data_IF_748931616463
#
_entry.id   IF_748931616463
#
_cell.length_a   1.000
_cell.length_b   1.000
_cell.length_c   1.000
_cell.angle_alpha   90.00
_cell.angle_beta   90.00
_cell.angle_gamma   90.00
#
_symmetry.space_group_name_H-M   'P 1'
#
loop_
_entity.id
_entity.type
_entity.pdbx_description
1 polymer ?
#
# COMPACT_ATOMS: atom_id res chain seq x y z
N UNK A 1 -13.55 4.65 10.88
CA UNK A 1 -11.99 5.03 11.41
C UNK A 1 -11.34 4.62 12.20
N UNK A 2 -11.58 4.22 13.51
CA UNK A 2 -10.69 3.14 14.10
C UNK A 2 -9.65 2.49 13.07
N UNK A 3 -10.56 1.32 12.58
CA UNK A 3 -9.92 0.33 11.66
C UNK A 3 -8.89 1.08 10.43
N UNK A 4 -9.47 2.06 9.82
CA UNK A 4 -8.24 3.18 8.99
C UNK A 4 -7.08 3.12 9.67
N UNK A 5 -7.21 3.89 10.68
CA UNK A 5 -5.88 4.09 11.93
C UNK A 5 -5.21 2.84 12.15
N UNK A 6 -5.98 1.83 12.79
CA UNK A 6 -5.12 0.18 13.41
C UNK A 6 -4.56 -0.21 12.42
N UNK A 7 -4.98 -0.02 10.91
CA UNK A 7 -4.27 -0.65 9.10
C UNK A 7 -3.17 0.15 9.47
N UNK A 8 -3.13 1.30 9.42
CA UNK A 8 -2.07 2.25 9.08
C UNK A 8 -0.91 2.24 10.10
N UNK A 9 -1.59 1.91 11.50
CA UNK A 9 -0.19 1.49 12.47
C UNK A 9 0.20 0.03 12.13
N UNK A 10 -0.63 -0.77 12.25
CA UNK A 10 -0.16 -2.05 11.34
C UNK A 10 0.98 -2.09 10.26
N UNK A 11 0.71 -0.90 9.60
CA UNK A 11 1.98 -0.89 8.19
C UNK A 11 3.32 -0.47 8.98
N UNK A 12 3.05 0.74 9.50
CA UNK A 12 4.31 1.49 10.43
C UNK A 12 4.86 0.82 10.98
N UNK A 13 4.20 0.33 12.23
CA UNK A 13 5.20 -1.05 13.22
C UNK A 13 5.54 -1.82 12.39
N UNK A 14 4.85 -2.16 11.32
CA UNK A 14 5.83 -3.76 10.25
C UNK A 14 7.11 -3.55 9.55
N UNK A 15 6.92 -1.98 9.16
CA UNK A 15 8.35 -1.55 8.37
C UNK A 15 9.01 -0.68 9.01
N UNK A 16 9.01 -0.65 10.29
CA UNK A 16 10.17 0.27 11.57
C UNK A 16 10.60 -1.39 11.82
N UNK A 17 10.17 -2.36 12.21
CA UNK A 17 10.58 -3.61 12.75
C UNK A 17 11.52 -3.94 11.78
N UNK A 18 10.63 -4.43 10.67
CA UNK A 18 11.67 -5.07 9.21
C UNK A 18 12.85 -4.47 9.44
N UNK A 19 12.86 -3.11 9.05
CA UNK A 19 13.91 -1.92 9.13
C UNK A 19 14.91 -2.49 9.88
N UNK A 20 14.59 -2.71 10.90
CA UNK A 20 15.54 -2.41 12.25
C UNK A 20 16.33 -3.97 12.44
N UNK A 21 15.68 -5.31 11.87
CA UNK A 21 16.06 -6.44 12.15
C UNK A 21 17.64 -6.62 12.08
N UNK A 22 18.61 -5.98 11.40
CA UNK A 22 19.73 -6.23 11.50
C UNK A 22 20.56 -5.28 12.28
N UNK A 23 19.64 -4.30 13.00
CA UNK A 23 20.22 -3.78 14.32
C UNK A 23 20.08 -4.80 15.81
N UNK A 24 18.87 -4.93 15.67
CA UNK A 24 18.41 -6.11 16.80
C UNK A 24 19.41 -7.28 16.61
N UNK A 25 19.52 -7.91 15.45
CA UNK A 25 20.43 -9.22 15.42
C UNK A 25 21.98 -8.68 15.46
N UNK A 26 22.25 -7.34 15.35
CA UNK A 26 23.98 -6.82 15.83
C UNK A 26 24.77 -7.08 14.37
N UNK A 27 23.65 -7.19 13.42
CA UNK A 27 24.34 -7.39 11.73
C UNK A 27 24.87 -6.25 10.84
N UNK A 28 24.48 -5.06 11.36
CA UNK A 28 24.77 -3.86 10.93
C UNK A 28 26.48 -3.89 10.19
N UNK A 29 27.33 -4.25 10.86
CA UNK A 29 28.67 -4.37 10.12
C UNK A 29 29.31 -5.80 9.28
N UNK A 30 28.43 -6.40 9.24
CA UNK A 30 28.84 -7.46 8.19
C UNK A 30 28.45 -6.95 6.84
N UNK A 31 29.02 -7.87 5.66
CA UNK A 31 28.61 -7.77 4.62
C UNK A 31 27.44 -8.01 4.21
N UNK A 32 26.33 -8.12 3.61
CA UNK A 32 25.30 -8.83 3.08
C UNK A 32 24.99 -10.15 2.85
N UNK A 33 26.50 -10.69 2.60
CA UNK A 33 26.66 -12.26 2.02
C UNK A 33 26.50 -12.76 3.41
N UNK A 34 27.42 -12.20 4.67
CA UNK A 34 27.67 -13.02 5.72
C UNK A 34 26.39 -12.76 6.91
N UNK A 35 25.33 -12.16 6.23
CA UNK A 35 23.99 -11.83 7.26
C UNK A 35 23.21 -12.57 7.46
N UNK A 36 22.42 -13.24 8.98
CA UNK A 36 21.75 -14.43 8.67
C UNK A 36 20.38 -14.08 7.65
N UNK A 37 19.96 -15.18 7.68
CA UNK A 37 19.08 -15.66 6.89
C UNK A 37 17.57 -14.75 6.91
N UNK A 38 16.82 -14.47 8.67
CA UNK A 38 16.58 -13.23 9.06
C UNK A 38 16.67 -12.06 8.42
N UNK A 39 18.12 -11.05 8.64
CA UNK A 39 18.23 -10.09 8.00
C UNK A 39 18.19 -10.14 6.68
N UNK A 40 18.14 -11.07 6.01
CA UNK A 40 17.86 -10.98 4.48
C UNK A 40 16.61 -11.30 4.36
N UNK A 41 15.57 -11.85 4.98
CA UNK A 41 14.31 -11.61 4.57
C UNK A 41 13.84 -10.04 5.16
N UNK A 42 14.48 -10.01 6.18
CA UNK A 42 13.95 -8.57 6.40
C UNK A 42 14.34 -7.93 5.69
N UNK A 43 15.68 -7.32 4.84
CA UNK A 43 16.21 -6.66 3.73
C UNK A 43 14.54 -7.05 2.59
N UNK A 44 14.45 -8.12 2.30
CA UNK A 44 13.48 -8.45 1.37
C UNK A 44 12.30 -7.88 1.59
N UNK A 45 11.59 -7.63 3.12
CA UNK A 45 10.39 -7.17 2.85
C UNK A 45 10.75 -5.72 3.48
N UNK A 46 11.73 -5.12 4.04
CA UNK A 46 11.88 -3.51 4.19
C UNK A 46 11.77 -2.93 2.49
N UNK A 47 11.91 -3.44 1.28
CA UNK A 47 11.87 -3.18 0.08
C UNK A 47 10.71 -3.19 -0.30
N UNK A 48 9.74 -4.34 -0.22
CA UNK A 48 8.49 -4.16 -0.38
C UNK A 48 7.65 -2.82 0.78
N UNK A 49 7.93 -3.02 1.88
CA UNK A 49 7.33 -2.20 2.95
C UNK A 49 7.42 -0.66 3.09
N UNK A 50 8.80 -0.38 2.68
CA UNK A 50 9.37 0.93 2.73
C UNK A 50 8.62 1.51 0.80
N UNK A 51 8.26 0.40 -0.07
CA UNK A 51 7.90 0.89 -1.21
C UNK A 51 6.59 2.02 -0.91
N UNK A 52 6.80 2.94 -2.38
CA UNK A 52 5.45 3.95 -1.81
C UNK A 52 4.34 3.16 -2.53
N UNK A 53 4.32 2.04 -3.35
CA UNK A 53 3.13 1.68 -3.99
C UNK A 53 2.73 0.63 -2.77
N UNK A 54 3.13 0.41 -1.45
CA UNK A 54 2.53 -0.52 -0.34
C UNK A 54 1.67 0.31 0.49
N UNK A 55 2.17 1.33 1.07
CA UNK A 55 1.47 2.52 1.22
C UNK A 55 0.44 3.09 0.99
N UNK A 56 0.73 3.09 -0.71
CA UNK A 56 -0.66 3.55 -1.31
C UNK A 56 -2.10 2.66 -1.03
N UNK A 57 -1.13 1.10 -1.27
CA UNK A 57 -2.23 0.02 -1.19
C UNK A 57 -2.82 0.39 -0.07
N UNK A 58 -2.29 0.63 1.17
CA UNK A 58 -3.05 0.65 2.64
C UNK A 58 -3.18 2.13 2.56
N UNK A 59 -3.64 2.97 1.88
CA UNK A 59 -4.34 4.18 2.03
C UNK A 59 -5.52 3.35 1.28
N UNK A 60 -5.51 3.21 0.17
CA UNK A 60 -6.57 2.77 -0.69
C UNK A 60 -7.62 1.84 -0.07
N UNK A 61 -6.95 0.53 0.77
CA UNK A 61 -7.23 -0.44 1.78
C UNK A 61 -8.38 0.32 2.56
N UNK A 62 -7.62 1.16 3.43
CA UNK A 62 -8.24 1.83 4.16
C UNK A 62 -9.55 2.66 4.07
N UNK A 63 -9.66 3.66 2.84
CA UNK A 63 -10.88 3.99 2.29
C UNK A 63 -11.98 2.38 1.67
N UNK A 64 -11.47 1.81 1.08
CA UNK A 64 -12.00 0.68 0.96
C UNK A 64 -13.06 0.13 1.89
N UNK A 65 -12.21 -0.12 3.22
CA UNK A 65 -13.02 -1.08 4.60
C UNK A 65 -14.02 0.28 5.00
N UNK A 66 -13.37 1.60 5.36
CA UNK A 66 -14.40 2.02 5.97
C UNK A 66 -15.36 2.97 5.24
N UNK A 67 -15.57 2.99 3.94
CA UNK A 67 -16.53 3.00 2.99
C UNK A 67 -17.76 2.13 2.96
N UNK A 68 -17.40 0.43 3.74
CA UNK A 68 -17.81 -0.49 3.20
C UNK A 68 -19.74 -0.18 4.03
N UNK A 69 -20.86 -0.47 3.31
CA UNK A 69 -21.81 -0.45 3.83
C UNK A 69 -22.99 0.95 3.78
N UNK A 70 -21.52 2.24 3.25
CA UNK A 70 -23.02 3.31 2.94
C UNK A 70 -23.21 3.26 1.48
N UNK A 71 -24.92 3.89 1.81
CA UNK A 71 -25.50 3.83 0.73
C UNK A 71 -25.34 5.20 -0.27
N UNK A 72 -24.86 6.41 0.30
CA UNK A 72 -24.43 7.22 -0.51
C UNK A 72 -23.14 7.44 -0.73
N UNK A 73 -22.93 7.44 -2.70
CA UNK A 73 -21.90 7.56 -3.06
C UNK A 73 -20.93 8.74 -2.85
N UNK A 74 -21.31 9.95 -2.79
CA UNK A 74 -20.85 10.94 -1.98
C UNK A 74 -20.24 10.81 -0.44
N UNK A 75 -21.02 10.42 0.15
CA UNK A 75 -20.71 10.04 1.69
C UNK A 75 -19.61 8.59 2.02
N UNK A 76 -19.22 7.76 1.03
CA UNK A 76 -18.61 6.60 0.91
C UNK A 76 -17.12 7.05 0.65
N UNK A 77 -17.30 8.54 -0.51
CA UNK A 77 -16.04 8.92 -1.37
C UNK A 77 -15.41 9.74 -0.45
N UNK A 78 -16.10 10.78 0.40
CA UNK A 78 -15.09 11.30 1.70
C UNK A 78 -14.96 10.68 2.82
N UNK A 79 -15.48 9.47 3.61
CA UNK A 79 -15.25 9.20 4.01
C UNK A 79 -13.80 7.91 3.99
N UNK A 80 -14.30 7.31 2.57
CA UNK A 80 -12.88 6.76 1.79
C UNK A 80 -11.73 7.66 2.02
N UNK A 81 -11.69 8.81 1.28
CA UNK A 81 -10.61 9.96 1.41
C UNK A 81 -9.94 9.97 2.82
N UNK A 82 -11.23 10.20 4.39
CA UNK A 82 -10.21 10.64 5.51
C UNK A 82 -9.70 9.57 6.25
N UNK A 83 -10.66 7.77 5.80
CA UNK A 83 -9.71 6.62 5.99
C UNK A 83 -8.29 6.53 5.33
N UNK A 84 -8.07 6.77 4.06
CA UNK A 84 -6.71 6.93 3.40
C UNK A 84 -5.81 8.02 4.63
N UNK A 85 -6.63 9.00 4.72
CA UNK A 85 -5.56 10.04 5.44
C UNK A 85 -5.01 9.69 6.67
N UNK A 86 -6.28 9.18 7.24
CA UNK A 86 -5.97 8.60 8.99
C UNK A 86 -5.28 7.37 8.40
N UNK A 87 -4.96 6.41 7.77
CA UNK A 87 -4.27 5.49 7.84
C UNK A 87 -2.69 5.80 7.74
N UNK A 88 -2.36 7.00 6.72
CA UNK A 88 -1.38 6.98 5.89
C UNK A 88 -0.74 8.07 7.33
N UNK A 89 -1.19 9.10 8.25
CA UNK A 89 -1.20 9.34 8.66
C UNK A 89 -0.62 8.45 10.20
N UNK A 90 -1.02 7.61 10.22
CA UNK A 90 -0.54 7.09 11.74
C UNK A 90 0.68 6.01 11.20
N UNK A 91 0.29 5.18 9.87
CA UNK A 91 1.52 4.93 9.50
C UNK A 91 2.89 5.53 9.60
N UNK A 92 2.79 6.94 8.91
CA UNK A 92 4.68 7.91 9.13
C UNK A 92 4.08 7.86 10.38
N UNK A 93 3.58 8.69 11.18
CA UNK A 93 3.86 8.83 12.84
C UNK A 93 4.34 7.79 13.90
N UNK A 94 3.81 6.18 13.86
CA UNK A 94 4.35 5.21 14.23
C UNK A 94 5.70 4.77 14.04
N UNK A 95 5.97 4.87 12.43
CA UNK A 95 6.74 4.39 12.07
C UNK A 95 7.99 5.22 12.55
N UNK A 96 8.25 6.78 12.26
CA UNK A 96 9.18 7.51 12.55
C UNK A 96 9.29 7.54 13.89
N UNK A 97 8.24 7.65 15.07
CA UNK A 97 8.52 7.16 16.27
C UNK A 97 9.05 6.00 16.63
N UNK A 98 8.69 4.91 15.85
CA UNK A 98 9.77 3.61 16.37
C UNK A 98 11.10 3.55 15.73
N UNK A 99 11.09 4.17 14.17
CA UNK A 99 12.71 4.78 14.05
C UNK A 99 13.27 5.12 15.17
N UNK A 100 13.33 6.54 15.67
CA UNK A 100 13.73 7.62 16.11
C UNK A 100 14.12 6.60 17.57
N UNK A 101 13.18 5.76 18.35
CA UNK A 101 13.37 4.99 19.12
C UNK A 101 14.44 3.68 19.07
N UNK A 102 14.37 2.89 17.83
CA UNK A 102 15.32 1.72 17.74
C UNK A 102 16.85 2.42 17.36
N UNK A 103 16.64 3.42 16.34
CA UNK A 103 18.15 3.85 16.28
C UNK A 103 18.91 4.94 16.92
N UNK A 104 18.36 5.65 18.11
CA UNK A 104 18.38 6.35 19.57
C UNK A 104 18.93 7.63 18.17
N UNK A 105 18.46 8.19 17.12
CA UNK A 105 18.63 9.52 16.05
C UNK A 105 17.42 10.36 16.79
N UNK A 106 18.09 11.96 16.91
CA UNK A 106 16.28 12.75 16.97
C UNK A 106 15.71 12.92 15.66
N UNK A 107 14.83 12.94 16.20
CA UNK A 107 13.38 12.86 15.41
C UNK A 107 13.60 14.27 14.69
N UNK A 108 13.64 14.57 13.69
CA UNK A 108 14.03 15.20 12.25
C UNK A 108 12.55 16.05 12.00
N UNK A 109 12.24 17.28 12.57
CA UNK A 109 10.93 17.65 12.93
C UNK A 109 10.32 18.06 11.56
N UNK A 110 11.61 18.96 10.86
CA UNK A 110 11.07 18.96 9.36
C UNK A 110 10.53 18.03 8.10
N UNK A 111 11.77 16.96 8.02
CA UNK A 111 11.32 15.78 7.35
C UNK A 111 9.75 15.16 8.03
N UNK A 112 9.46 14.99 9.46
CA UNK A 112 8.25 14.72 9.55
C UNK A 112 7.35 15.17 8.88
N UNK A 113 7.47 16.70 9.13
CA UNK A 113 5.75 17.43 8.82
C UNK A 113 6.22 17.45 6.78
N UNK A 114 7.07 17.06 6.61
CA UNK A 114 7.22 16.98 4.74
C UNK A 114 6.28 15.47 5.00
N UNK A 115 6.61 14.52 5.83
CA UNK A 115 6.19 13.55 5.74
C UNK A 115 4.12 12.97 5.82
N UNK A 116 3.80 14.12 6.58
CA UNK A 116 3.05 14.46 7.38
C UNK A 116 1.67 15.28 6.32
N UNK A 117 2.59 16.16 5.30
CA UNK A 117 1.82 16.55 4.42
C UNK A 117 1.58 15.83 3.63
N UNK A 118 2.53 15.15 2.89
CA UNK A 118 2.32 14.09 1.55
C UNK A 118 1.57 13.06 2.51
N UNK A 119 1.48 12.74 3.54
CA UNK A 119 0.38 11.55 3.94
C UNK A 119 -1.36 12.50 3.57
N UNK A 120 -1.28 13.65 4.04
CA UNK A 120 -2.65 14.67 3.75
C UNK A 120 -3.04 14.30 2.44
N UNK A 121 -2.01 14.94 1.61
CA UNK A 121 -2.02 15.36 0.50
C UNK A 121 -2.13 14.00 -0.71
N UNK A 122 -1.88 13.16 -0.57
CA UNK A 122 -2.04 11.83 -1.32
C UNK A 122 -2.85 10.58 -0.25
N UNK A 123 -2.92 10.98 1.04
CA UNK A 123 -4.18 9.96 1.33
C UNK A 123 -5.04 10.21 1.22
N UNK A 124 -5.77 11.67 1.30
CA UNK A 124 -7.04 11.78 0.48
C UNK A 124 -7.72 11.38 -0.94
N UNK A 125 -6.63 11.40 -1.56
CA UNK A 125 -7.20 11.07 -3.20
C UNK A 125 -7.37 9.38 -2.91
N UNK A 126 -6.37 8.86 -2.44
CA UNK A 126 -5.91 7.53 -2.67
C UNK A 126 -6.76 6.35 -1.33
N UNK A 127 -7.57 7.12 -0.49
CA UNK A 127 -8.80 6.71 0.19
C UNK A 127 -10.08 6.96 -0.79
N UNK A 128 -10.14 8.04 -1.32
CA UNK A 128 -11.08 7.95 -2.32
C UNK A 128 -11.22 6.82 -3.32
N UNK A 129 -9.78 6.61 -4.05
CA UNK A 129 -9.88 5.76 -5.01
C UNK A 129 -10.41 4.38 -4.50
N UNK A 130 -9.81 4.14 -3.03
CA UNK A 130 -10.60 3.19 -2.30
C UNK A 130 -11.70 2.80 -2.35
N UNK A 131 -12.66 4.13 -1.71
CA UNK A 131 -14.19 3.54 -2.05
C UNK A 131 -14.36 3.68 -3.20
N UNK A 132 -14.23 4.16 -4.59
CA UNK A 132 -14.72 4.17 -5.59
C UNK A 132 -14.08 2.53 -6.31
N UNK A 133 -13.43 1.90 -5.46
CA UNK A 133 -13.61 0.24 -6.30
C UNK A 133 -14.86 -0.18 -6.08
N UNK A 134 -15.73 0.35 -4.85
CA UNK A 134 -16.76 -0.51 -5.03
C UNK A 134 -17.86 -0.23 -6.07
N UNK A 135 -17.50 0.74 -6.90
CA UNK A 135 -18.11 1.22 -7.90
C UNK A 135 -18.75 0.18 -9.14
N UNK A 136 -19.89 -0.17 -9.42
CA UNK A 136 -20.20 -0.92 -10.62
C UNK A 136 -19.59 -0.14 -11.49
N UNK A 137 -19.22 -0.97 -12.91
CA UNK A 137 -18.77 -0.43 -14.54
C UNK A 137 -16.93 0.05 -13.87
N UNK A 138 -16.59 0.57 -15.45
CA UNK A 138 -15.12 1.20 -15.39
C UNK A 138 -14.80 1.82 -14.49
N UNK A 139 -15.59 2.58 -13.69
CA UNK A 139 -14.60 3.59 -12.34
C UNK A 139 -14.06 2.47 -11.51
N UNK A 140 -15.22 1.61 -10.98
CA UNK A 140 -14.15 0.64 -9.97
C UNK A 140 -13.29 -0.15 -10.35
N UNK A 141 -13.13 -0.43 -11.65
CA UNK A 141 -12.28 -1.60 -12.52
C UNK A 141 -10.73 -0.47 -12.66
N UNK A 142 -11.22 0.59 -12.80
CA UNK A 142 -9.79 1.81 -13.18
C UNK A 142 -9.20 1.83 -11.80
N UNK A 143 -10.12 2.19 -10.88
CA UNK A 143 -9.44 2.52 -9.13
C UNK A 143 -8.89 1.50 -8.60
N UNK A 144 -9.33 0.23 -8.95
CA UNK A 144 -8.50 -1.38 -8.13
C UNK A 144 -7.51 -1.27 -9.53
N UNK A 145 -7.35 -0.60 -10.12
CA UNK A 145 -6.03 -0.99 -11.39
C UNK A 145 -4.87 0.00 -10.66
N UNK A 146 -4.76 0.75 -9.91
CA UNK A 146 -4.25 1.81 -9.65
C UNK A 146 -3.14 1.62 -8.74
N UNK A 147 -3.49 0.52 -7.56
CA UNK A 147 -2.15 -0.10 -6.99
C UNK A 147 -1.55 -0.82 -7.81
N UNK A 148 -2.15 -2.08 -8.39
CA UNK A 148 -1.41 -2.43 -9.52
C UNK A 148 -0.38 -1.98 -10.11
N UNK A 149 -0.72 -0.95 -11.19
CA UNK A 149 -0.06 -0.27 -11.88
C UNK A 149 0.65 0.53 -11.07
N UNK A 150 0.68 1.08 -10.10
CA UNK A 150 1.71 1.90 -9.22
C UNK A 150 2.73 1.28 -8.61
N UNK A 151 2.47 -0.24 -8.85
CA UNK A 151 3.80 -1.41 -8.37
C UNK A 151 4.61 -1.34 -9.43
N UNK A 152 4.20 -1.56 -10.53
CA UNK A 152 4.82 -2.06 -11.63
C UNK A 152 5.68 -1.04 -12.80
N UNK A 153 4.74 0.24 -12.08
CA UNK A 153 5.53 1.99 -12.25
C UNK A 153 6.85 2.03 -11.32
N UNK A 154 6.46 1.64 -10.12
CA UNK A 154 7.28 1.93 -9.34
C UNK A 154 8.68 1.04 -9.51
N UNK A 155 8.66 -0.45 -9.72
CA UNK A 155 9.59 -1.43 -10.16
C UNK A 155 10.42 -1.07 -11.84
N UNK A 156 9.77 0.13 -12.47
CA UNK A 156 10.67 0.38 -13.56
C UNK A 156 10.89 1.46 -13.87
N UNK A 157 10.42 2.69 -12.77
CA UNK A 157 11.67 3.69 -12.75
C UNK A 157 12.54 3.55 -11.42
N UNK A 158 11.99 3.24 -10.17
CA UNK A 158 13.12 2.30 -9.18
C UNK A 158 13.43 1.33 -9.14
N UNK A 159 14.41 0.78 -10.06
CA UNK A 159 14.25 -0.63 -10.59
C UNK A 159 15.10 -1.06 -9.17
N UNK A 160 15.08 -1.81 -7.89
CA UNK A 160 15.83 -2.46 -7.07
C UNK A 160 17.32 -2.59 -7.44
N UNK A 161 18.27 -2.03 -7.01
CA UNK A 161 19.84 -2.28 -6.78
C UNK A 161 19.97 -3.28 -7.07
N UNK A 162 20.97 -3.65 -8.10
CA UNK A 162 21.11 -4.95 -8.56
C UNK A 162 22.30 -5.43 -7.73
N UNK A 163 22.61 -4.66 -6.44
CA UNK A 163 23.79 -5.52 -5.58
C UNK A 163 23.09 -6.19 -5.00
N UNK A 164 21.53 -6.02 -4.48
CA UNK A 164 21.03 -6.70 -3.31
C UNK A 164 20.39 -7.97 -3.88
N UNK A 165 20.75 -9.76 -3.87
CA UNK A 165 20.26 -10.71 -4.22
C UNK A 165 18.85 -10.60 -3.82
N UNK A 166 18.47 -10.49 -3.22
CA UNK A 166 16.60 -10.49 -3.21
C UNK A 166 16.12 -9.02 -4.66
N UNK A 167 16.93 -8.32 -4.59
CA UNK A 167 16.10 -7.40 -6.00
C UNK A 167 15.41 -8.17 -7.41
N UNK A 168 16.14 -9.03 -7.64
CA UNK A 168 15.46 -10.02 -8.64
C UNK A 168 14.34 -10.36 -8.27
N UNK A 169 14.26 -11.45 -7.04
CA UNK A 169 12.70 -11.99 -6.65
C UNK A 169 11.96 -10.96 -6.37
N UNK A 170 12.12 -9.91 -5.35
CA UNK A 170 11.57 -9.10 -5.21
C UNK A 170 10.83 -8.40 -6.94
N UNK A 171 11.50 -7.83 -7.87
CA UNK A 171 11.05 -7.84 -8.94
C UNK A 171 10.12 -8.88 -10.08
N UNK A 172 10.54 -9.88 -9.75
CA UNK A 172 9.67 -11.11 -10.26
C UNK A 172 7.88 -11.40 -9.52
N UNK A 173 8.14 -11.03 -7.87
CA UNK A 173 7.16 -11.10 -7.15
C UNK A 173 5.80 -9.88 -7.29
N UNK A 174 6.52 -8.84 -7.60
CA UNK A 174 5.68 -7.64 -8.02
C UNK A 174 5.00 -7.63 -9.15
N UNK A 175 6.13 -7.97 -10.00
CA UNK A 175 5.47 -8.50 -11.58
C UNK A 175 4.64 -9.19 -11.45
N UNK A 176 4.75 -10.97 -11.19
CA UNK A 176 3.54 -11.61 -10.60
C UNK A 176 2.46 -11.19 -10.17
N UNK A 177 2.74 -10.64 -9.24
CA UNK A 177 1.32 -9.55 -8.01
C UNK A 177 0.49 -8.57 -9.20
N UNK A 178 1.23 -8.10 -9.84
CA UNK A 178 0.80 -6.73 -10.49
C UNK A 178 -0.30 -7.12 -11.26
N UNK A 179 0.79 -8.50 -12.53
CA UNK A 179 0.31 -8.88 -13.61
C UNK A 179 -1.11 -9.90 -13.54
N UNK A 180 -1.17 -10.63 -11.78
CA UNK A 180 -2.53 -11.66 -11.68
C UNK A 180 -3.75 -10.86 -11.13
N UNK A 181 -3.54 -9.22 -9.98
CA UNK A 181 -4.62 -8.57 -10.05
C UNK A 181 -4.94 -7.48 -11.10
N UNK A 182 -4.49 -7.57 -11.96
CA UNK A 182 -4.36 -7.11 -13.32
C UNK A 182 -5.72 -7.98 -14.35
N UNK A 183 -5.36 -9.04 -14.59
CA UNK A 183 -5.93 -10.42 -14.75
C UNK A 183 -7.71 -10.63 -13.96
N UNK A 184 -7.28 -10.48 -12.81
CA UNK A 184 -8.67 -10.37 -11.59
C UNK A 184 -9.56 -8.96 -11.85
N UNK A 185 -9.14 -8.58 -11.96
CA UNK A 185 -9.69 -7.25 -11.89
C UNK A 185 -10.45 -7.33 -13.38
N UNK A 186 -9.65 -7.27 -14.46
CA UNK A 186 -10.26 -7.77 -15.90
C UNK A 186 -11.04 -8.30 -16.40
N UNK A 187 -10.93 -9.36 -15.68
CA UNK A 187 -11.68 -10.46 -15.95
C UNK A 187 -13.40 -10.48 -15.33
N UNK A 188 -13.19 -9.72 -13.65
CA UNK A 188 -14.42 -9.68 -12.98
C UNK A 188 -15.25 -8.26 -13.40
N UNK A 189 -14.21 -7.45 -14.11
CA UNK A 189 -14.89 -6.69 -14.82
C UNK A 189 -15.83 -7.13 -16.25
N UNK A 190 -15.16 -8.20 -16.60
CA UNK A 190 -15.79 -8.49 -18.16
C UNK A 190 -17.25 -9.37 -17.70
N UNK A 191 -16.80 -10.32 -16.96
CA UNK A 191 -17.65 -11.25 -16.38
C UNK A 191 -18.88 -10.13 -15.78
N UNK A 192 -18.94 -9.08 -15.31
CA UNK A 192 -19.77 -8.13 -14.37
C UNK A 192 -20.58 -7.39 -15.85
N UNK A 193 -20.13 -7.25 -16.52
CA UNK A 193 -20.86 -6.68 -17.81
C UNK A 193 -21.34 -7.92 -18.63
N UNK A 194 -21.28 -8.70 -18.71
CA UNK A 194 -21.72 -10.10 -19.45
C UNK A 194 -23.26 -10.50 -18.60
N UNK A 195 -22.74 -10.13 -17.22
CA UNK A 195 -24.68 -10.81 -16.57
C UNK A 195 -25.77 -9.60 -16.25
N UNK A 196 -25.24 -8.09 -17.05
CA UNK A 196 -25.69 -7.08 -17.05
C UNK A 196 -26.83 -7.18 -18.39
N UNK A 197 -26.17 -7.67 -19.15
CA UNK A 197 -26.87 -7.83 -20.68
C UNK A 197 -28.00 -8.98 -20.94
N UNK A 198 -27.99 -9.74 -20.17
CA UNK A 198 -29.24 -11.02 -19.93
C UNK A 198 -30.37 -10.56 -19.28
N UNK A 199 -30.53 -9.13 -18.41
CA UNK A 199 -31.90 -9.04 -17.97
C UNK A 199 -32.90 -8.25 -19.03
N UNK A 200 -32.21 -8.10 -20.24
CA UNK A 200 -33.38 -6.99 -21.05
C UNK A 200 -34.14 -7.63 -21.95
N UNK A 201 -33.99 -9.20 -22.63
CA UNK A 201 -34.89 -9.34 -22.93
C UNK A 201 -36.02 -10.13 -22.88
N UNK A 202 -36.99 -10.35 -21.72
CA UNK A 202 -37.84 -11.07 -21.47
C UNK A 202 -38.66 -10.42 -20.94
N UNK A 203 -39.67 -8.97 -22.04
CA UNK A 203 -40.68 -9.00 -22.10
C UNK A 203 -41.27 -8.32 -23.06
N UNK A 204 -42.14 -9.57 -23.64
CA UNK A 204 -43.23 -9.44 -24.57
C UNK A 204 -44.13 -10.90 -24.15
#
# INVERSE_FOLDING_TARGET
MATALAVGVALGTGAALVNNVPIFLGEVHESRENRSGWSQTAEFLSLILDSGWAWAAVAVAAGWLVSKGLRSPASALLVGALGGCIALLGATLVYSILETLFQHVTLGVRTLLFWLVLSVVLGLPLGAVGAAIRRPGWVGALAALVVPLGAALGVVVDAPAAESPAAGVVKLLVWAVAATAAVIVVTCAVRARRSGTGRAGSTV
#
